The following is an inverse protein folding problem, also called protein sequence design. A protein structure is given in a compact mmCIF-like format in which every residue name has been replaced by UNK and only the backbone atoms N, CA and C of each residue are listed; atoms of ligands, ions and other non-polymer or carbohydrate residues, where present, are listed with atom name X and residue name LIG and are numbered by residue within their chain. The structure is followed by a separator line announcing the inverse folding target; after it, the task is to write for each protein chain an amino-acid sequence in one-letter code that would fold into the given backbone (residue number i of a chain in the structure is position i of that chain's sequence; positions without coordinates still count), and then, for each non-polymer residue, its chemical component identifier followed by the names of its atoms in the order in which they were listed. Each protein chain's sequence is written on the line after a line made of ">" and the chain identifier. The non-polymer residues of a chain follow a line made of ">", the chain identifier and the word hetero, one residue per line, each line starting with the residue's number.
data_IF_304964176127
#
_entry.id   IF_304964176127
#
_cell.length_a   1.000
_cell.length_b   1.000
_cell.length_c   1.000
_cell.angle_alpha   90.00
_cell.angle_beta   90.00
_cell.angle_gamma   90.00
#
_symmetry.space_group_name_H-M   'P 1'
#
loop_
_entity.id
_entity.type
_entity.pdbx_description
1 polymer ?
#
# COMPACT_ATOMS: atom_id res chain seq x y z
N UNK A 1 -1.58 -23.03 19.19
CA UNK A 1 -0.68 -22.12 19.34
C UNK A 1 0.29 -22.39 19.97
N UNK A 2 0.34 -22.59 21.00
CA UNK A 2 1.58 -23.27 22.14
C UNK A 2 2.72 -24.58 21.52
N UNK A 3 1.82 -25.50 20.98
CA UNK A 3 2.18 -26.86 20.56
C UNK A 3 3.17 -26.65 19.11
N UNK A 4 2.74 -26.05 18.13
CA UNK A 4 3.23 -25.79 17.29
C UNK A 4 4.06 -24.86 16.80
N UNK A 5 4.33 -23.36 17.45
CA UNK A 5 5.04 -22.29 17.41
C UNK A 5 5.57 -21.86 18.56
N UNK A 6 5.47 -22.49 19.48
CA UNK A 6 5.80 -21.69 20.93
C UNK A 6 4.77 -20.12 21.22
N UNK A 7 5.15 -20.10 22.61
CA UNK A 7 4.67 -19.16 23.09
C UNK A 7 5.62 -17.84 23.83
N UNK A 8 5.82 -17.15 24.07
CA UNK A 8 4.95 -16.18 23.18
C UNK A 8 5.39 -16.19 21.39
N UNK A 9 4.40 -15.68 20.67
CA UNK A 9 4.42 -15.94 19.32
C UNK A 9 4.91 -14.44 19.40
N UNK A 10 5.58 -14.32 17.86
CA UNK A 10 6.03 -13.02 17.94
C UNK A 10 5.33 -11.54 17.53
N UNK A 11 4.20 -11.80 16.31
CA UNK A 11 3.05 -10.86 15.85
C UNK A 11 1.74 -11.80 16.08
N UNK A 12 0.46 -11.45 17.06
CA UNK A 12 -0.89 -11.82 16.87
C UNK A 12 -1.44 -10.92 16.21
N UNK A 13 -2.32 -10.71 15.50
CA UNK A 13 -3.40 -9.97 15.12
C UNK A 13 -4.94 -10.12 14.61
N UNK A 14 -5.71 -9.30 14.48
CA UNK A 14 -7.36 -9.52 14.60
C UNK A 14 -7.83 -8.26 14.45
N UNK A 15 -9.15 -8.02 14.39
CA UNK A 15 -9.97 -7.06 14.19
C UNK A 15 -9.65 -6.19 15.61
N UNK A 16 -10.14 -4.96 15.94
CA UNK A 16 -10.34 -4.51 17.38
C UNK A 16 -11.46 -4.63 18.07
N UNK A 17 -12.51 -5.18 17.37
CA UNK A 17 -13.17 -5.98 18.38
C UNK A 17 -13.08 -6.88 19.35
N UNK A 18 -12.09 -7.71 18.46
CA UNK A 18 -11.13 -9.27 19.28
C UNK A 18 -10.33 -8.97 20.19
N UNK A 19 -10.14 -7.30 20.59
CA UNK A 19 -8.67 -7.23 22.08
C UNK A 19 -9.70 -7.92 23.30
N UNK A 20 -11.50 -7.02 22.95
CA UNK A 20 -11.78 -7.42 24.15
C UNK A 20 -13.23 -8.43 23.84
N UNK A 21 -13.78 -9.36 24.38
CA UNK A 21 -12.85 -10.14 25.10
C UNK A 21 -11.68 -11.35 24.86
N UNK A 22 -11.87 -11.66 23.46
CA UNK A 22 -11.37 -12.67 22.61
C UNK A 22 -9.81 -12.73 23.63
N UNK A 23 -8.80 -11.63 22.77
CA UNK A 23 -7.82 -11.49 22.86
C UNK A 23 -6.87 -11.83 24.63
N UNK A 24 -7.81 -11.09 25.14
CA UNK A 24 -7.63 -10.77 26.66
C UNK A 24 -7.85 -12.09 27.31
N UNK A 25 -9.03 -13.03 26.86
CA UNK A 25 -8.95 -14.22 27.20
C UNK A 25 -7.61 -15.31 26.68
N UNK A 26 -6.95 -15.05 25.26
CA UNK A 26 -5.61 -15.76 24.91
C UNK A 26 -4.81 -15.36 25.73
N UNK A 27 -4.65 -14.21 25.94
CA UNK A 27 -3.36 -14.06 27.53
C UNK A 27 -3.67 -14.73 28.76
N UNK A 28 -4.99 -14.31 28.79
CA UNK A 28 -5.53 -15.14 30.57
C UNK A 28 -5.08 -16.67 30.51
N UNK A 29 -5.34 -17.08 29.40
CA UNK A 29 -5.40 -19.01 29.01
C UNK A 29 -3.76 -19.36 28.95
N UNK A 30 -2.98 -18.14 28.31
CA UNK A 30 -1.77 -18.67 27.94
C UNK A 30 -0.59 -18.31 29.36
N UNK A 31 -0.81 -16.99 30.00
CA UNK A 31 -0.39 -16.80 31.55
C UNK A 31 -0.61 -17.66 32.25
N UNK A 32 -1.90 -18.28 32.60
CA UNK A 32 -2.49 -19.41 33.46
C UNK A 32 -1.82 -21.10 33.03
N UNK A 33 -1.82 -21.18 32.11
CA UNK A 33 -1.38 -22.59 31.27
C UNK A 33 0.15 -22.67 31.32
N UNK A 34 1.16 -21.58 30.93
CA UNK A 34 2.32 -21.48 30.79
C UNK A 34 3.26 -20.44 31.06
N UNK A 35 2.41 -19.87 32.02
CA UNK A 35 3.46 -18.30 33.21
C UNK A 35 4.24 -17.74 31.81
N UNK A 36 3.29 -17.52 30.68
CA UNK A 36 4.10 -16.83 29.36
C UNK A 36 3.14 -15.83 29.13
N UNK A 37 3.53 -14.92 28.37
CA UNK A 37 2.58 -14.05 27.43
C UNK A 37 2.34 -15.05 26.84
N UNK A 38 1.30 -14.28 25.79
CA UNK A 38 0.37 -15.08 24.12
C UNK A 38 1.37 -14.75 23.44
N UNK A 39 1.60 -12.89 22.94
CA UNK A 39 2.29 -12.41 22.00
C UNK A 39 3.25 -11.42 22.34
N UNK A 40 4.40 -10.76 21.79
CA UNK A 40 5.06 -9.66 21.68
C UNK A 40 4.62 -8.57 21.12
N UNK A 41 4.21 -8.95 20.20
CA UNK A 41 3.19 -7.93 19.43
C UNK A 41 1.68 -7.91 19.34
N UNK A 42 1.08 -7.04 19.28
CA UNK A 42 -0.32 -7.23 18.80
C UNK A 42 -0.91 -5.90 17.70
N UNK A 43 -1.68 -6.46 16.57
CA UNK A 43 -2.00 -5.80 15.73
C UNK A 43 -3.49 -5.77 15.68
N UNK A 44 -4.08 -4.63 15.75
CA UNK A 44 -5.71 -4.71 15.68
C UNK A 44 -5.93 -3.64 14.40
N UNK A 45 -6.63 -4.34 13.39
CA UNK A 45 -7.10 -3.72 12.40
C UNK A 45 -8.56 -2.89 12.39
N UNK A 46 -9.19 -1.69 11.61
CA UNK A 46 -9.88 -1.57 11.80
C UNK A 46 -11.02 -1.98 11.22
N UNK A 47 -12.31 -1.73 10.91
CA UNK A 47 -13.37 -2.55 10.70
C UNK A 47 -13.92 -2.30 9.05
N UNK A 48 -14.25 -3.11 8.54
CA UNK A 48 -14.63 -3.05 7.25
C UNK A 48 -15.94 -2.68 7.13
N UNK A 49 -16.06 -1.60 6.51
CA UNK A 49 -17.73 -1.40 6.17
C UNK A 49 -17.87 -1.34 4.85
N UNK A 50 -18.92 -1.30 4.75
CA UNK A 50 -19.74 -1.10 3.20
C UNK A 50 -20.59 -0.07 2.87
N UNK A 51 -20.52 1.01 2.36
CA UNK A 51 -20.85 2.42 2.19
C UNK A 51 -21.62 2.75 3.58
N UNK A 52 -20.43 2.81 4.31
CA UNK A 52 -20.35 3.78 5.70
C UNK A 52 -21.00 3.28 6.92
N UNK A 53 -21.82 2.07 6.86
CA UNK A 53 -22.06 0.79 7.49
C UNK A 53 -21.40 -0.52 7.83
N UNK A 54 -21.82 -1.81 9.17
CA UNK A 54 -20.46 -2.58 8.85
C UNK A 54 -21.30 -4.03 8.22
N UNK A 55 -20.65 -4.49 7.10
CA UNK A 55 -20.88 -5.48 6.28
C UNK A 55 -21.47 -6.49 7.15
N UNK A 56 -22.52 -6.62 6.98
CA UNK A 56 -23.65 -8.10 7.08
C UNK A 56 -24.44 -8.71 6.77
N UNK A 57 -24.37 -10.30 6.81
CA UNK A 57 -24.96 -11.19 5.64
C UNK A 57 -26.93 -10.47 6.19
N UNK A 58 -27.24 -9.85 6.94
CA UNK A 58 -28.59 -9.85 7.50
C UNK A 58 -29.09 -7.88 7.27
N UNK A 59 -27.96 -7.53 6.74
CA UNK A 59 -28.06 -6.32 6.00
C UNK A 59 -28.29 -6.35 4.81
N UNK A 60 -27.44 -7.31 4.45
CA UNK A 60 -27.57 -7.10 2.45
C UNK A 60 -26.32 -7.07 1.87
N UNK A 61 -25.63 -6.17 3.11
CA UNK A 61 -24.73 -5.34 2.06
C UNK A 61 -23.15 -6.34 2.26
N UNK A 62 -22.92 -7.65 2.09
CA UNK A 62 -22.23 -8.72 2.22
C UNK A 62 -21.86 -9.11 0.71
N UNK A 63 -20.67 -9.22 0.31
CA UNK A 63 -19.90 -9.51 -0.76
C UNK A 63 -18.49 -10.85 -0.03
N UNK A 64 -18.15 -11.41 -1.54
CA UNK A 64 -17.34 -12.37 -0.88
C UNK A 64 -16.13 -11.83 -2.08
N UNK A 65 -14.97 -11.91 -1.26
CA UNK A 65 -13.74 -11.87 -2.13
C UNK A 65 -13.56 -12.36 -3.80
N UNK A 66 -14.52 -13.62 -3.69
CA UNK A 66 -14.51 -13.86 -5.09
C UNK A 66 -15.23 -13.04 -5.92
N UNK A 67 -16.67 -12.75 -5.77
CA UNK A 67 -17.61 -11.83 -6.40
C UNK A 67 -16.73 -10.55 -6.74
N UNK A 68 -16.23 -9.91 -6.03
CA UNK A 68 -15.17 -8.94 -6.20
C UNK A 68 -13.93 -9.68 -7.03
N UNK A 69 -13.52 -10.55 -7.08
CA UNK A 69 -12.55 -10.77 -7.97
C UNK A 69 -12.61 -11.78 -9.59
N UNK A 70 -13.95 -11.95 -9.27
CA UNK A 70 -14.62 -11.36 -11.39
C UNK A 70 -14.96 -10.43 -11.78
N UNK A 71 -14.58 -9.52 -10.58
CA UNK A 71 -14.87 -8.05 -11.61
C UNK A 71 -13.80 -6.99 -11.75
N UNK A 72 -12.88 -6.90 -10.49
CA UNK A 72 -11.95 -6.52 -10.34
C UNK A 72 -10.45 -6.99 -10.41
N UNK A 73 -9.24 -6.28 -9.99
CA UNK A 73 -8.04 -7.07 -10.17
C UNK A 73 -7.60 -6.93 -8.63
N UNK A 74 -7.20 -8.36 -8.30
CA UNK A 74 -6.66 -8.44 -6.94
C UNK A 74 -5.79 -7.51 -6.47
N UNK A 75 -5.17 -6.66 -7.28
CA UNK A 75 -3.91 -5.50 -7.08
C UNK A 75 -4.71 -4.50 -7.16
N UNK A 76 -5.96 -3.88 -7.60
CA UNK A 76 -6.71 -3.01 -7.12
C UNK A 76 -7.55 -3.01 -5.67
N UNK A 77 -7.84 -4.33 -5.44
CA UNK A 77 -8.03 -4.70 -3.94
C UNK A 77 -7.19 -4.31 -2.80
N UNK A 78 -6.03 -4.81 -3.13
CA UNK A 78 -4.74 -4.17 -2.06
C UNK A 78 -4.40 -2.90 -2.44
N UNK A 79 -4.65 -2.21 -3.50
CA UNK A 79 -4.06 -1.15 -3.30
C UNK A 79 -5.61 0.41 -2.87
N UNK A 80 -6.64 -0.48 -2.62
CA UNK A 80 -7.23 0.03 -1.95
C UNK A 80 -7.25 -0.07 -0.29
N UNK A 81 -7.01 -1.49 -0.18
CA UNK A 81 -6.71 -1.55 1.33
C UNK A 81 -4.77 -0.60 1.47
N UNK A 82 -4.35 -0.55 0.84
CA UNK A 82 -3.27 0.42 1.41
C UNK A 82 -3.37 2.17 1.36
N UNK A 83 -4.46 2.86 0.73
CA UNK A 83 -4.70 3.56 0.72
C UNK A 83 -5.24 4.16 2.56
N UNK A 84 -5.49 3.70 3.34
CA UNK A 84 -5.87 3.35 4.32
C UNK A 84 -5.10 3.19 5.79
N UNK A 85 -4.85 3.59 6.24
CA UNK A 85 -4.20 3.06 7.56
C UNK A 85 -5.27 1.81 7.80
N UNK A 86 -4.78 0.43 8.51
CA UNK A 86 -4.67 -0.78 8.81
C UNK A 86 -5.87 -0.58 10.14
N UNK A 87 -5.43 0.81 11.00
CA UNK A 87 -6.22 1.10 12.37
C UNK A 87 -7.14 1.60 12.15
N UNK A 88 -7.95 2.14 10.76
CA UNK A 88 -8.63 3.04 10.66
C UNK A 88 -9.98 2.09 10.24
N UNK A 89 -11.24 2.39 10.34
CA UNK A 89 -12.48 1.55 9.20
C UNK A 89 -11.96 1.84 7.78
N UNK A 90 -11.87 1.20 7.29
CA UNK A 90 -11.83 0.67 5.58
C UNK A 90 -13.54 0.65 5.13
N UNK A 91 -13.56 1.63 4.72
CA UNK A 91 -15.49 1.86 3.46
C UNK A 91 -15.25 2.10 2.46
N UNK A 92 -15.80 0.54 2.32
CA UNK A 92 -15.58 -0.08 0.72
C UNK A 92 -16.77 0.03 -0.08
N UNK A 93 -16.38 0.80 -1.13
CA UNK A 93 -17.46 1.07 -2.41
C UNK A 93 -16.86 0.43 -3.53
N UNK A 94 -17.69 0.15 -4.86
CA UNK A 94 -17.49 -0.27 -5.83
C UNK A 94 -17.08 0.73 -6.45
N UNK A 95 -17.17 2.04 -6.68
CA UNK A 95 -16.59 3.28 -6.78
C UNK A 95 -15.29 3.69 -6.29
N UNK A 96 -14.74 3.62 -5.52
CA UNK A 96 -13.39 3.23 -4.54
C UNK A 96 -12.60 2.50 -4.93
N UNK A 97 -13.15 1.18 -5.39
CA UNK A 97 -12.26 0.60 -6.08
C UNK A 97 -11.83 0.02 -7.58
N UNK A 98 -12.81 0.86 -8.17
CA UNK A 98 -12.45 1.25 -9.44
C UNK A 98 -11.56 2.39 -9.41
N UNK A 99 -11.55 3.36 -8.80
CA UNK A 99 -10.65 4.57 -8.74
C UNK A 99 -9.39 4.21 -7.95
N UNK A 100 -9.32 2.79 -7.34
CA UNK A 100 -8.14 2.03 -7.24
C UNK A 100 -7.46 1.36 -8.30
N UNK A 101 -8.26 0.69 -9.12
CA UNK A 101 -7.96 0.68 -10.68
C UNK A 101 -7.51 0.84 -11.33
N UNK A 102 -8.01 2.80 -11.94
CA UNK A 102 -8.32 3.62 -12.88
C UNK A 102 -5.94 4.01 -11.77
N UNK A 103 -6.16 4.32 -10.57
CA UNK A 103 -4.77 4.58 -9.77
C UNK A 103 -3.58 3.46 -9.96
N UNK A 104 -4.10 2.44 -10.45
CA UNK A 104 -3.29 1.11 -11.05
C UNK A 104 -2.71 1.73 -12.67
N UNK A 105 -3.59 1.70 -13.20
CA UNK A 105 -3.41 1.96 -14.66
C UNK A 105 -2.45 3.37 -14.87
N UNK A 106 -2.72 4.35 -14.30
CA UNK A 106 -2.34 5.55 -13.94
C UNK A 106 -0.41 5.36 -14.01
N UNK A 107 -0.24 4.58 -12.22
CA UNK A 107 1.36 4.18 -11.67
C UNK A 107 2.08 3.24 -13.38
N UNK A 108 1.26 2.22 -13.82
CA UNK A 108 1.80 1.00 -15.04
C UNK A 108 1.92 2.03 -16.14
N UNK A 109 1.33 3.14 -16.85
CA UNK A 109 1.25 3.94 -17.83
C UNK A 109 2.56 5.11 -17.77
N UNK A 110 2.98 5.76 -16.39
CA UNK A 110 3.79 6.78 -15.85
C UNK A 110 5.12 5.42 -16.14
N UNK A 111 5.00 4.25 -15.72
CA UNK A 111 6.76 3.45 -15.84
C UNK A 111 6.65 3.32 -17.40
N UNK A 112 5.63 2.93 -18.00
CA UNK A 112 5.43 2.21 -19.30
C UNK A 112 6.25 3.81 -20.34
N UNK A 113 5.66 5.23 -19.96
CA UNK A 113 6.44 6.38 -20.23
C UNK A 113 7.58 6.31 -20.07
N UNK A 114 8.08 6.28 -18.92
CA UNK A 114 9.11 6.45 -18.43
C UNK A 114 10.26 5.26 -19.38
N UNK A 115 10.24 4.47 -19.65
CA UNK A 115 10.83 3.25 -20.51
C UNK A 115 10.45 3.64 -22.03
N UNK A 116 9.66 4.09 -22.58
CA UNK A 116 9.51 4.99 -23.72
C UNK A 116 10.68 6.09 -23.91
N UNK A 117 10.62 7.04 -22.84
CA UNK A 117 10.94 8.32 -23.56
C UNK A 117 12.75 8.08 -23.14
N UNK A 118 13.32 6.77 -22.01
CA UNK A 118 14.63 6.74 -22.23
C UNK A 118 15.00 5.53 -22.93
N UNK A 119 14.16 5.04 -24.23
CA UNK A 119 14.49 4.14 -25.43
C UNK A 119 14.49 5.33 -26.40
N UNK A 120 13.89 6.10 -26.57
CA UNK A 120 13.66 7.30 -27.84
C UNK A 120 14.01 8.58 -27.52
N UNK A 121 15.04 8.74 -26.36
CA UNK A 121 15.71 10.14 -26.46
C UNK A 121 16.76 10.28 -27.68
N UNK A 122 16.07 11.61 -28.15
CA UNK A 122 16.71 12.44 -29.70
C UNK A 122 17.38 13.52 -29.51
N UNK A 123 17.69 13.55 -28.45
CA UNK A 123 18.30 15.01 -28.35
C UNK A 123 18.75 14.93 -26.88
N UNK A 124 19.72 16.22 -26.40
CA UNK A 124 20.98 16.30 -25.40
C UNK A 124 19.78 16.50 -24.06
N UNK A 125 19.98 15.47 -23.09
CA UNK A 125 19.21 16.07 -21.65
C UNK A 125 20.12 16.96 -20.96
N UNK A 126 19.00 17.77 -20.59
CA UNK A 126 19.55 18.78 -19.19
C UNK A 126 20.40 18.31 -18.22
N UNK A 127 21.40 18.27 -17.77
CA UNK A 127 21.96 17.73 -16.86
C UNK A 127 21.19 18.25 -15.33
N UNK A 128 21.27 19.45 -15.18
CA UNK A 128 20.93 20.10 -13.91
C UNK A 128 18.93 19.31 -13.59
N UNK A 129 18.32 19.42 -14.63
CA UNK A 129 17.08 18.68 -14.45
C UNK A 129 16.98 16.93 -14.26
N UNK A 130 17.83 16.73 -14.98
CA UNK A 130 18.03 14.99 -14.58
C UNK A 130 18.43 14.61 -13.58
N UNK A 131 19.59 15.60 -12.60
CA UNK A 131 19.95 15.77 -11.59
C UNK A 131 18.97 15.75 -10.42
N UNK A 132 18.35 16.82 -10.81
CA UNK A 132 17.52 17.59 -9.59
C UNK A 132 16.35 16.40 -9.44
N UNK A 133 15.04 15.33 -11.14
CA UNK A 133 14.53 14.06 -10.82
C UNK A 133 15.30 13.22 -10.95
N UNK A 134 16.57 12.94 -10.33
CA UNK A 134 17.35 11.75 -9.89
C UNK A 134 16.65 11.54 -8.27
N UNK A 135 17.22 12.94 -7.59
CA UNK A 135 17.02 13.78 -6.63
C UNK A 135 15.46 13.00 -5.67
N UNK A 136 14.90 13.22 -6.71
CA UNK A 136 13.22 12.88 -6.56
C UNK A 136 12.99 11.51 -6.14
N UNK A 137 13.49 10.41 -6.84
CA UNK A 137 13.61 9.40 -7.00
C UNK A 137 13.85 8.87 -5.32
N UNK A 138 15.11 9.73 -5.26
CA UNK A 138 15.54 9.06 -3.69
C UNK A 138 15.01 9.17 -2.38
N UNK A 139 14.38 10.87 -2.73
CA UNK A 139 13.58 11.32 -1.45
C UNK A 139 12.05 10.22 -1.80
N UNK A 140 11.24 10.48 -2.88
CA UNK A 140 10.17 9.09 -2.84
C UNK A 140 10.70 8.01 -1.93
N UNK A 141 11.96 7.25 -2.11
CA UNK A 141 12.08 5.71 -1.75
C UNK A 141 12.53 6.06 -0.07
N UNK A 142 13.20 7.15 0.31
CA UNK A 142 13.59 7.24 1.65
C UNK A 142 12.16 8.15 2.71
N UNK A 143 11.22 8.31 1.48
CA UNK A 143 9.94 8.78 2.25
C UNK A 143 8.93 7.76 2.54
N UNK A 144 8.78 6.93 1.19
CA UNK A 144 7.93 5.92 1.65
C UNK A 144 8.53 4.61 2.79
N UNK A 145 9.71 4.36 2.53
CA UNK A 145 11.04 3.67 3.99
C UNK A 145 10.30 4.07 5.13
N UNK A 146 10.69 6.12 5.25
CA UNK A 146 9.84 6.26 7.18
C UNK A 146 8.95 5.90 6.99
N UNK A 147 7.56 6.03 6.44
CA UNK A 147 6.11 6.01 6.45
C UNK A 147 5.98 4.34 6.90
N UNK A 148 7.02 3.24 5.96
CA UNK A 148 6.81 1.91 6.25
C UNK A 148 7.10 1.74 7.83
N UNK A 149 8.12 2.47 8.47
CA UNK A 149 8.77 2.44 9.43
C UNK A 149 7.79 3.01 10.96
N UNK A 150 6.96 3.89 10.23
CA UNK A 150 6.26 4.20 11.29
C UNK A 150 5.19 3.81 11.06
N UNK A 151 4.96 2.58 11.97
CA UNK A 151 3.35 2.03 12.46
C UNK A 151 3.31 1.40 10.77
N UNK A 152 3.67 1.09 9.74
CA UNK A 152 2.74 0.62 8.54
C UNK A 152 2.46 1.73 8.29
N UNK A 153 2.74 2.87 7.88
CA UNK A 153 1.99 4.16 7.04
C UNK A 153 1.62 3.61 5.75
N UNK A 154 1.22 2.71 5.55
CA UNK A 154 0.65 2.59 4.28
C UNK A 154 0.29 3.84 3.48
N UNK A 155 -0.76 4.12 4.03
CA UNK A 155 -1.55 5.79 3.38
C UNK A 155 -0.31 6.75 2.73
N UNK A 156 0.25 6.66 3.47
CA UNK A 156 1.43 7.98 4.01
C UNK A 156 2.96 7.77 2.82
N UNK A 157 2.64 6.17 2.61
CA UNK A 157 3.77 5.33 1.62
C UNK A 157 3.18 5.61 0.09
N UNK A 158 1.56 5.46 0.35
CA UNK A 158 1.05 5.17 -1.10
C UNK A 158 1.13 7.50 -1.63
N UNK A 159 1.35 8.02 -0.67
CA UNK A 159 0.79 9.69 -0.99
C UNK A 159 2.33 10.18 -1.54
N UNK A 160 3.52 9.22 -1.05
CA UNK A 160 4.80 9.18 -1.67
C UNK A 160 4.92 8.74 -3.59
N UNK A 161 4.10 7.74 -3.09
CA UNK A 161 4.45 7.18 -4.84
C UNK A 161 3.12 7.85 -5.55
N UNK A 162 2.33 8.59 -5.18
CA UNK A 162 1.20 9.07 -6.06
C UNK A 162 2.13 10.73 -6.26
N UNK A 163 2.55 11.04 -5.64
CA UNK A 163 3.28 12.30 -5.45
C UNK A 163 4.57 12.34 -6.52
N UNK A 164 5.07 11.23 -6.43
CA UNK A 164 6.64 10.70 -7.70
C UNK A 164 6.12 10.37 -8.58
N UNK A 165 4.82 10.02 -9.00
CA UNK A 165 4.02 9.95 -10.29
C UNK A 165 3.46 11.21 -10.68
N UNK A 166 3.41 11.73 -10.29
CA UNK A 166 3.12 13.20 -11.04
C UNK A 166 4.71 14.06 -10.71
N UNK A 167 5.67 14.05 -10.42
CA UNK A 167 6.91 14.43 -10.43
C UNK A 167 7.37 14.02 -11.84
N UNK A 168 7.32 12.48 -12.30
CA UNK A 168 7.49 12.28 -13.38
C UNK A 168 6.66 12.29 -14.41
N UNK A 169 5.32 12.60 -14.73
CA UNK A 169 4.79 12.87 -15.64
C UNK A 169 5.37 14.85 -15.91
N UNK A 170 5.22 15.32 -14.89
CA UNK A 170 6.05 16.70 -15.37
C UNK A 170 7.16 16.47 -15.79
N UNK A 171 8.47 15.85 -15.41
CA UNK A 171 9.90 15.41 -15.90
C UNK A 171 9.80 15.20 -17.50
N UNK A 172 8.56 14.39 -17.71
CA UNK A 172 8.44 14.04 -19.02
C UNK A 172 8.03 14.91 -20.39
N UNK A 173 7.28 15.56 -19.55
CA UNK A 173 6.19 16.69 -20.18
C UNK A 173 7.55 17.80 -20.52
N UNK A 174 8.56 18.18 -19.74
CA UNK A 174 9.48 19.01 -19.89
C UNK A 174 10.52 18.58 -20.77
N UNK A 175 11.28 17.75 -20.51
CA UNK A 175 12.25 16.85 -21.23
C UNK A 175 11.66 16.83 -22.64
N UNK A 176 10.55 16.19 -22.70
CA UNK A 176 10.29 15.99 -24.28
C UNK A 176 11.09 15.14 -24.72
N UNK A 177 11.76 15.07 -25.92
CA UNK A 177 12.96 14.32 -26.83
C UNK A 177 14.11 14.44 -26.15
N UNK A 178 14.06 14.97 -25.12
CA UNK A 178 15.70 15.29 -24.04
C UNK A 178 15.79 14.78 -22.42
N UNK A 179 14.67 13.27 -22.62
CA UNK A 179 14.62 12.79 -21.44
C UNK A 179 16.35 12.20 -21.17
N UNK A 180 16.49 11.86 -20.16
CA UNK A 180 17.68 11.19 -19.46
C UNK A 180 17.30 9.99 -19.55
N UNK A 181 17.98 9.29 -20.20
CA UNK A 181 18.08 7.25 -20.28
C UNK A 181 18.27 6.96 -18.81
N UNK A 182 18.86 7.06 -18.22
CA UNK A 182 19.84 7.18 -16.42
C UNK A 182 18.25 7.19 -15.92
N UNK A 183 18.20 8.79 -15.66
CA UNK A 183 16.98 9.64 -14.91
C UNK A 183 15.83 8.24 -14.85
N UNK A 184 15.44 8.53 -16.12
CA UNK A 184 14.24 7.81 -16.67
C UNK A 184 13.94 6.56 -15.95
N UNK A 185 15.30 5.88 -16.62
CA UNK A 185 14.75 4.16 -16.22
C UNK A 185 15.10 4.32 -14.82
N UNK A 186 15.81 4.64 -13.72
CA UNK A 186 15.84 4.66 -12.43
C UNK A 186 14.29 5.55 -11.71
N UNK A 187 13.77 6.02 -12.12
CA UNK A 187 12.66 6.62 -11.93
C UNK A 187 11.50 5.28 -12.21
N UNK A 188 11.30 4.80 -13.48
CA UNK A 188 10.94 3.24 -13.78
C UNK A 188 10.91 2.61 -12.80
N UNK A 189 12.10 1.89 -12.27
CA UNK A 189 12.30 1.35 -11.36
C UNK A 189 12.14 1.38 -10.01
N UNK A 190 11.64 2.57 -9.30
CA UNK A 190 11.59 3.26 -8.16
C UNK A 190 9.67 2.91 -8.25
N UNK A 191 9.11 3.33 -9.51
CA UNK A 191 7.57 2.67 -9.26
C UNK A 191 7.20 1.77 -9.38
N UNK A 192 8.36 0.67 -10.09
CA UNK A 192 8.19 -0.49 -10.42
C UNK A 192 8.40 -1.73 -9.11
N UNK A 193 9.14 -1.25 -7.92
CA UNK A 193 9.39 -2.30 -6.95
C UNK A 193 8.34 -1.85 -6.26
#
# INVERSE_FOLDING_TARGET
>A
VHRYLGTPIDIHGGGSDLAFPHHENECAQATCAWHQGFSNTWMHTGMLLVDGEKMSKSLGNFFTLAEVLEQHSAAALRLLMLQTSYRSPLDFSWERLEGAENSLTRIAGTVENLRWAANHATADADEAASEAFAAKAAETRATFKECMDDDFNTAGAMGAVFGFVTECNQYLEQAGDAADKAAALAAADTLAE
#
